data_IF_960978908914
#
_entry.id   IF_960978908914
#
_cell.length_a   1.000
_cell.length_b   1.000
_cell.length_c   1.000
_cell.angle_alpha   90.00
_cell.angle_beta   90.00
_cell.angle_gamma   90.00
#
_symmetry.space_group_name_H-M   'P 1'
#
loop_
_entity.id
_entity.type
_entity.pdbx_description
1 polymer ?
#
# COMPACT_ATOMS: atom_id res chain seq x y z
N UNK A 1 46.51 -32.24 57.75
CA UNK A 1 46.93 -31.16 56.63
C UNK A 1 45.51 -31.81 55.78
N UNK A 2 44.60 -31.00 55.81
CA UNK A 2 43.19 -31.27 55.26
C UNK A 2 43.38 -29.66 54.48
N UNK A 3 43.27 -30.07 53.00
CA UNK A 3 43.58 -29.04 51.93
C UNK A 3 41.93 -28.60 51.65
N UNK A 4 42.38 -27.27 51.52
CA UNK A 4 40.57 -26.84 51.16
C UNK A 4 39.66 -26.95 49.82
N UNK A 5 38.71 -27.01 49.54
CA UNK A 5 38.61 -27.12 48.19
C UNK A 5 38.66 -26.22 47.25
N UNK A 6 38.59 -26.33 45.86
CA UNK A 6 38.65 -25.79 44.74
C UNK A 6 37.61 -24.61 44.65
N UNK A 7 37.99 -23.23 44.35
CA UNK A 7 37.18 -22.39 43.88
C UNK A 7 35.96 -22.81 42.90
N UNK A 8 34.50 -22.67 43.19
CA UNK A 8 33.97 -22.79 41.75
C UNK A 8 34.22 -22.20 40.93
N UNK A 9 34.04 -22.99 39.67
CA UNK A 9 33.90 -22.30 38.17
C UNK A 9 33.58 -21.00 37.73
N UNK A 10 33.41 -20.41 37.01
CA UNK A 10 32.94 -19.28 36.59
C UNK A 10 31.59 -19.33 36.16
N UNK A 11 30.67 -19.38 36.63
CA UNK A 11 29.06 -19.45 36.09
C UNK A 11 29.48 -18.95 34.63
N UNK A 12 28.87 -19.39 33.93
CA UNK A 12 29.00 -18.24 32.02
C UNK A 12 27.65 -17.70 32.40
N UNK A 13 27.89 -16.73 32.57
CA UNK A 13 26.80 -15.43 32.13
C UNK A 13 25.87 -15.86 31.06
N UNK A 14 24.80 -16.67 31.39
CA UNK A 14 23.87 -16.95 30.45
C UNK A 14 24.01 -15.08 29.38
N UNK A 15 24.16 -15.44 28.44
CA UNK A 15 24.12 -14.30 27.35
C UNK A 15 22.53 -14.07 26.92
N UNK A 16 22.04 -12.83 27.72
CA UNK A 16 20.87 -12.74 27.14
C UNK A 16 19.68 -13.17 25.78
N UNK A 17 19.68 -14.09 25.63
CA UNK A 17 19.15 -14.62 23.89
C UNK A 17 18.73 -12.86 23.50
N UNK A 18 19.49 -12.12 22.56
CA UNK A 18 18.98 -11.17 21.94
C UNK A 18 17.06 -11.54 20.94
N UNK A 19 16.43 -10.71 22.12
CA UNK A 19 15.26 -10.73 21.52
C UNK A 19 15.66 -10.10 19.84
N UNK A 20 14.57 -10.83 19.67
CA UNK A 20 14.57 -10.43 17.90
C UNK A 20 14.50 -8.94 17.56
N UNK A 21 15.09 -8.74 16.42
CA UNK A 21 15.41 -7.36 15.91
C UNK A 21 13.65 -6.80 15.63
N UNK A 22 12.58 -7.43 15.55
CA UNK A 22 10.92 -7.55 15.47
C UNK A 22 10.44 -6.62 16.75
N UNK A 23 10.83 -6.46 17.66
CA UNK A 23 10.19 -5.89 19.27
C UNK A 23 10.05 -4.76 19.16
N UNK A 24 10.15 -4.14 18.31
CA UNK A 24 9.95 -2.26 18.27
C UNK A 24 9.62 -1.59 16.90
N UNK A 25 9.09 -2.51 16.49
CA UNK A 25 8.79 -2.05 15.00
C UNK A 25 8.02 -0.22 15.31
N UNK A 26 8.07 1.47 14.78
CA UNK A 26 7.32 1.86 14.93
C UNK A 26 6.38 1.74 13.96
N UNK A 27 5.17 2.18 14.39
CA UNK A 27 4.07 2.30 13.15
C UNK A 27 2.75 3.56 13.56
N UNK A 28 2.91 4.42 12.32
CA UNK A 28 2.73 5.27 11.98
C UNK A 28 1.21 5.02 10.71
N UNK A 29 0.41 5.74 10.92
CA UNK A 29 -0.71 5.60 9.72
C UNK A 29 -0.50 7.20 8.65
N UNK A 30 -0.57 6.92 7.58
CA UNK A 30 -0.27 7.93 6.57
C UNK A 30 -1.14 7.73 5.52
N UNK A 31 -1.93 9.08 4.68
CA UNK A 31 -2.97 9.14 4.02
C UNK A 31 -1.89 10.96 3.22
N UNK A 32 -2.69 10.84 2.03
CA UNK A 32 -2.31 12.01 1.41
C UNK A 32 -3.55 12.75 0.49
N UNK A 33 -4.24 14.25 0.78
CA UNK A 33 -4.98 14.92 -0.11
C UNK A 33 -4.37 16.05 -0.72
N UNK A 34 -4.74 15.96 -2.15
CA UNK A 34 -4.53 17.19 -3.16
C UNK A 34 -5.67 17.31 -4.25
N UNK A 35 -5.23 18.30 -4.86
CA UNK A 35 -5.99 18.28 -5.94
C UNK A 35 -5.55 16.94 -7.36
N UNK A 36 -6.41 16.25 -7.79
CA UNK A 36 -5.97 15.12 -8.73
C UNK A 36 -4.94 14.83 -8.56
N UNK A 37 -4.81 14.13 -7.15
CA UNK A 37 -3.82 13.60 -6.50
C UNK A 37 -2.50 12.33 -7.25
N UNK A 38 -2.07 12.96 -7.99
CA UNK A 38 -0.99 12.15 -8.88
C UNK A 38 0.38 12.60 -9.31
N UNK A 39 1.30 12.31 -10.09
CA UNK A 39 2.30 12.44 -10.74
C UNK A 39 2.24 14.25 -11.36
N UNK A 40 0.57 14.47 -11.66
CA UNK A 40 0.49 15.92 -12.32
C UNK A 40 -0.53 16.43 -11.82
N UNK A 41 -0.96 16.29 -10.83
CA UNK A 41 -1.68 17.17 -9.63
C UNK A 41 -0.33 17.33 -8.87
N UNK A 42 -0.88 18.39 -7.97
CA UNK A 42 -0.90 18.61 -6.21
C UNK A 42 -1.05 17.28 -4.92
N UNK A 43 -0.28 17.21 -4.04
CA UNK A 43 -0.58 17.20 -2.62
C UNK A 43 -0.29 18.30 -2.20
N UNK A 44 -1.35 18.61 -1.20
CA UNK A 44 -1.34 19.52 -0.94
C UNK A 44 -1.70 19.03 1.13
N UNK A 45 -1.82 18.37 1.48
CA UNK A 45 -1.61 18.29 2.47
C UNK A 45 -1.38 16.09 3.25
N UNK A 46 -0.29 15.55 3.53
CA UNK A 46 -0.17 14.75 4.26
C UNK A 46 -0.28 14.29 5.84
N UNK A 47 -0.91 13.41 6.07
CA UNK A 47 -1.56 12.93 6.91
C UNK A 47 -0.85 11.97 8.38
N UNK A 48 -0.24 12.46 9.16
CA UNK A 48 0.83 11.37 9.75
C UNK A 48 0.06 11.18 11.60
N UNK A 49 -0.60 9.68 11.57
CA UNK A 49 -1.17 8.93 12.19
C UNK A 49 -0.40 8.59 13.44
N UNK A 50 0.17 9.09 15.00
CA UNK A 50 0.97 8.46 15.61
C UNK A 50 0.04 7.74 16.61
N UNK A 51 0.40 7.07 17.69
CA UNK A 51 -0.31 6.35 18.90
C UNK A 51 -1.21 7.66 19.30
N UNK A 52 -0.51 8.76 19.75
CA UNK A 52 -0.99 9.74 20.58
C UNK A 52 -0.95 10.83 20.04
N UNK A 53 -0.98 11.50 18.62
CA UNK A 53 -1.24 12.55 18.10
C UNK A 53 -1.73 12.33 16.06
N UNK A 54 -2.20 13.47 15.87
CA UNK A 54 -2.23 13.54 14.69
C UNK A 54 -1.36 14.54 13.58
N UNK A 55 -0.65 14.68 12.94
CA UNK A 55 0.05 15.80 12.28
C UNK A 55 -0.79 15.65 10.99
N UNK A 56 -1.38 17.24 10.53
CA UNK A 56 -1.11 17.65 9.04
C UNK A 56 0.28 18.06 8.47
N UNK A 57 0.47 17.48 7.90
CA UNK A 57 1.81 18.07 6.73
C UNK A 57 1.53 18.82 5.68
N UNK A 58 1.43 20.17 6.12
CA UNK A 58 1.67 21.33 4.76
C UNK A 58 2.10 21.06 3.89
N UNK A 59 2.21 20.89 2.57
CA UNK A 59 2.94 20.56 1.26
C UNK A 59 2.95 21.67 0.54
N UNK A 60 2.16 22.76 0.72
CA UNK A 60 1.31 23.76 -0.04
C UNK A 60 2.70 25.26 0.82
N UNK A 61 2.48 25.28 2.34
CA UNK A 61 3.06 26.79 3.10
C UNK A 61 4.23 26.01 3.26
N UNK A 62 4.41 24.72 3.60
CA UNK A 62 5.72 23.94 4.48
C UNK A 62 6.80 23.71 3.13
N UNK A 63 6.38 23.72 1.91
CA UNK A 63 6.97 23.05 0.68
C UNK A 63 7.64 21.75 0.79
N UNK A 64 8.39 21.94 -0.52
CA UNK A 64 10.02 20.93 0.02
C UNK A 64 10.35 20.53 1.19
N UNK A 65 10.34 21.98 1.71
CA UNK A 65 11.98 21.61 3.10
C UNK A 65 11.17 21.05 4.11
N UNK A 66 9.75 21.00 4.45
CA UNK A 66 9.23 20.21 4.90
C UNK A 66 8.76 18.70 4.18
N UNK A 67 8.48 18.40 3.23
CA UNK A 67 8.71 17.07 2.59
C UNK A 67 9.52 16.57 2.81
N UNK A 68 10.54 17.28 2.49
CA UNK A 68 12.37 16.51 2.61
C UNK A 68 12.62 16.42 3.82
N UNK A 69 12.19 16.69 4.85
CA UNK A 69 12.12 16.40 6.32
C UNK A 69 11.52 15.14 6.43
N UNK A 70 10.43 15.06 6.21
CA UNK A 70 9.76 13.44 6.13
C UNK A 70 10.28 12.09 5.36
N UNK A 71 10.82 12.73 4.45
CA UNK A 71 11.62 11.49 3.41
C UNK A 71 12.47 10.16 3.95
N UNK A 72 13.21 10.71 5.14
CA UNK A 72 13.91 9.15 6.15
C UNK A 72 13.45 8.59 6.89
N UNK A 73 11.78 8.90 7.32
CA UNK A 73 11.11 8.46 8.20
C UNK A 73 10.05 7.31 7.00
N UNK A 74 9.53 8.09 5.79
CA UNK A 74 8.66 7.68 4.79
C UNK A 74 9.87 6.54 4.26
N UNK A 75 10.94 6.48 4.01
CA UNK A 75 11.74 5.32 3.46
C UNK A 75 12.15 4.50 4.15
N UNK A 76 12.28 5.00 5.68
CA UNK A 76 12.89 3.86 6.28
C UNK A 76 11.78 2.26 6.03
N UNK A 77 12.77 1.00 6.25
CA UNK A 77 12.27 0.18 6.35
C UNK A 77 11.72 -0.09 8.07
N UNK A 78 12.40 0.50 9.04
CA UNK A 78 12.33 0.29 10.69
C UNK A 78 10.78 0.99 10.98
N UNK A 79 10.52 1.66 9.93
CA UNK A 79 9.07 2.38 10.56
C UNK A 79 7.87 1.55 9.48
N UNK A 80 6.93 1.22 9.90
CA UNK A 80 5.62 0.63 9.34
C UNK A 80 4.71 2.04 8.47
N UNK A 81 4.85 1.92 7.53
CA UNK A 81 3.56 3.27 7.57
C UNK A 81 2.28 2.52 7.03
N UNK A 82 1.18 2.28 7.55
CA UNK A 82 -0.04 1.31 7.42
C UNK A 82 -0.97 3.03 6.65
N UNK A 83 -1.54 2.78 5.66
CA UNK A 83 -2.42 3.18 4.32
C UNK A 83 -3.36 2.49 3.57
N UNK A 84 -4.13 3.00 3.31
CA UNK A 84 -5.11 2.58 2.69
C UNK A 84 -5.57 3.19 1.25
N UNK A 85 -4.97 1.48 0.14
CA UNK A 85 -5.15 1.77 -1.11
C UNK A 85 -3.83 3.15 -1.40
N UNK A 86 -1.97 2.56 -1.20
CA UNK A 86 -1.49 3.32 -0.85
C UNK A 86 -0.79 4.02 -2.41
N UNK A 87 -1.32 3.32 -3.38
CA UNK A 87 -1.02 3.68 -4.79
C UNK A 87 -1.13 5.25 -5.57
N UNK A 88 -1.80 5.79 -5.08
CA UNK A 88 -1.37 7.51 -5.70
C UNK A 88 -0.89 7.83 -4.89
N UNK A 89 -1.20 7.87 -3.58
CA UNK A 89 0.08 8.68 -2.56
C UNK A 89 1.30 8.52 -2.87
N UNK A 90 1.65 7.12 -3.01
CA UNK A 90 2.70 6.88 -3.77
C UNK A 90 3.30 7.35 -4.99
N UNK A 91 2.80 7.28 -5.59
CA UNK A 91 2.81 8.07 -7.21
C UNK A 91 2.46 9.72 -6.78
N UNK A 92 2.16 10.61 -5.98
CA UNK A 92 2.33 11.86 -5.71
C UNK A 92 3.44 11.95 -4.87
N UNK A 93 3.86 11.10 -3.59
CA UNK A 93 5.17 11.47 -3.17
C UNK A 93 6.60 11.22 -4.03
N UNK A 94 6.47 10.31 -4.87
CA UNK A 94 7.66 9.88 -5.62
C UNK A 94 7.64 10.96 -6.35
N UNK A 95 6.90 11.22 -7.65
CA UNK A 95 7.14 12.69 -8.67
C UNK A 95 7.29 13.88 -8.22
N UNK A 96 6.71 14.09 -7.48
CA UNK A 96 6.67 15.63 -6.84
C UNK A 96 7.82 16.31 -5.67
N UNK A 97 8.11 14.97 -4.72
CA UNK A 97 9.33 14.78 -3.94
C UNK A 97 10.13 14.39 -4.30
N UNK A 98 10.44 13.28 -4.74
CA UNK A 98 11.18 12.28 -5.13
C UNK A 98 11.21 10.78 -3.83
N UNK A 99 10.22 10.86 -3.40
CA UNK A 99 9.85 9.99 -1.68
C UNK A 99 9.13 8.78 -2.31
N UNK A 100 10.34 7.36 -1.85
CA UNK A 100 9.51 6.00 -2.32
C UNK A 100 9.11 6.06 -0.99
N UNK A 101 7.87 5.56 -1.06
CA UNK A 101 7.19 4.31 0.48
C UNK A 101 7.88 2.88 0.38
N UNK A 102 8.41 3.00 1.87
CA UNK A 102 9.20 1.34 1.93
C UNK A 102 8.36 0.95 3.75
N UNK A 103 8.02 -0.18 3.56
CA UNK A 103 7.82 -0.54 4.75
C UNK A 103 6.40 -0.65 4.86
N UNK A 104 5.94 -0.60 3.75
CA UNK A 104 3.96 -0.24 4.17
C UNK A 104 2.94 -1.65 4.37
N UNK A 105 2.15 -1.16 4.87
CA UNK A 105 0.95 -2.18 5.11
C UNK A 105 -0.29 -1.38 4.46
N UNK A 106 -0.42 -1.77 3.61
CA UNK A 106 -1.70 -1.88 2.88
C UNK A 106 -3.21 -2.47 3.59
N UNK A 107 -4.13 -1.40 4.44
CA UNK A 107 -5.76 -1.97 4.85
C UNK A 107 -6.29 -3.07 3.66
N UNK A 108 -5.96 -2.62 2.32
CA UNK A 108 -7.19 -2.75 1.81
C UNK A 108 -6.94 -4.17 1.18
N UNK A 109 -5.37 -4.49 0.81
CA UNK A 109 -4.97 -5.60 0.54
C UNK A 109 -4.98 -6.66 1.54
N UNK A 110 -4.39 -6.07 2.75
CA UNK A 110 -5.17 -6.82 4.21
C UNK A 110 -6.40 -7.63 4.30
N UNK A 111 -7.62 -6.60 4.24
CA UNK A 111 -8.69 -7.28 4.43
C UNK A 111 -8.76 -8.24 3.15
N UNK A 112 -8.64 -8.22 1.73
CA UNK A 112 -8.58 -9.24 0.94
C UNK A 112 -8.11 -10.21 1.54
N UNK A 113 -6.91 -10.11 1.14
CA UNK A 113 -6.39 -11.89 2.01
C UNK A 113 -6.87 -12.01 3.78
N UNK A 114 -7.18 -11.11 4.44
CA UNK A 114 -8.20 -12.31 5.19
C UNK A 114 -8.91 -12.93 5.23
N UNK A 115 -10.53 -12.27 4.41
CA UNK A 115 -11.42 -12.92 3.48
C UNK A 115 -10.86 -13.82 2.96
N UNK A 116 -9.98 -14.33 1.70
CA UNK A 116 -9.02 -15.21 1.28
C UNK A 116 -8.97 -16.01 2.23
N UNK A 117 -8.41 -16.30 3.17
CA UNK A 117 -8.30 -17.13 4.43
C UNK A 117 -9.37 -17.94 4.97
N UNK A 118 -10.69 -16.77 5.08
CA UNK A 118 -11.75 -17.24 5.30
C UNK A 118 -12.22 -18.14 4.35
N UNK A 119 -12.01 -18.33 3.05
CA UNK A 119 -12.45 -19.07 1.96
C UNK A 119 -13.21 -18.25 0.78
N UNK A 120 -13.52 -17.11 0.96
CA UNK A 120 -13.86 -15.79 0.31
C UNK A 120 -13.24 -16.03 -1.42
N UNK A 121 -13.79 -16.57 -2.13
CA UNK A 121 -13.25 -16.41 -3.57
C UNK A 121 -12.69 -15.32 -4.23
N UNK A 122 -11.31 -15.23 -4.69
CA UNK A 122 -11.05 -13.89 -5.58
C UNK A 122 -11.98 -13.53 -6.53
N UNK A 123 -12.28 -12.13 -6.64
CA UNK A 123 -13.12 -11.73 -7.89
C UNK A 123 -12.52 -10.20 -8.17
N UNK A 124 -12.55 -10.00 -9.23
CA UNK A 124 -11.95 -8.65 -9.58
C UNK A 124 -13.14 -7.64 -9.38
N UNK A 125 -12.10 -6.53 -8.73
CA UNK A 125 -12.95 -5.53 -8.70
C UNK A 125 -13.19 -4.87 -7.14
N UNK A 126 -13.39 -6.54 -6.62
CA UNK A 126 -13.75 -6.28 -5.59
C UNK A 126 -12.86 -6.25 -4.21
N UNK A 127 -12.92 -4.62 -4.10
CA UNK A 127 -12.06 -3.31 -3.22
C UNK A 127 -13.19 -3.17 -1.82
N UNK A 128 -12.02 -3.27 -0.57
CA UNK A 128 -13.56 -3.00 0.57
C UNK A 128 -12.58 -1.04 0.18
N UNK A 129 -13.98 -0.59 0.13
CA UNK A 129 -13.51 1.15 0.40
C UNK A 129 -13.29 1.22 2.26
N UNK A 130 -12.16 2.29 2.44
CA UNK A 130 -11.96 2.52 3.95
C UNK A 130 -13.19 3.16 4.90
N UNK A 131 -14.12 3.40 4.23
CA UNK A 131 -15.47 3.35 5.51
C UNK A 131 -15.97 2.50 5.41
N UNK A 132 -16.12 1.71 4.22
CA UNK A 132 -16.69 0.18 4.24
C UNK A 132 -15.96 -0.29 5.46
N UNK A 133 -14.34 -0.45 5.72
CA UNK A 133 -14.11 -0.86 6.11
C UNK A 133 -13.70 -0.44 7.72
N UNK A 134 -13.87 0.97 7.86
CA UNK A 134 -14.54 1.26 9.43
C UNK A 134 -15.23 0.90 9.95
N UNK A 135 -16.98 0.71 8.91
CA UNK A 135 -18.45 0.57 9.45
C UNK A 135 -18.40 -1.10 9.70
N UNK A 136 -17.37 -1.94 9.09
CA UNK A 136 -17.13 -3.35 9.65
C UNK A 136 -17.25 -3.45 11.30
N UNK A 137 -17.90 -4.16 11.92
CA UNK A 137 -17.66 -4.61 13.07
C UNK A 137 -16.71 -5.54 14.01
N UNK A 138 -16.05 -6.11 12.59
CA UNK A 138 -14.89 -6.79 13.22
C UNK A 138 -13.48 -5.94 13.87
N UNK A 139 -13.87 -4.77 12.97
CA UNK A 139 -12.48 -3.69 12.79
C UNK A 139 -12.92 -2.57 13.81
N UNK A 140 -13.60 -1.46 13.26
CA UNK A 140 -14.05 -0.38 14.15
C UNK A 140 -15.93 -0.47 14.82
N UNK A 141 -16.29 -0.97 13.65
CA UNK A 141 -17.97 -0.74 13.67
C UNK A 141 -18.36 0.65 13.90
N UNK A 142 -17.43 1.05 13.37
CA UNK A 142 -17.93 2.69 13.30
C UNK A 142 -18.65 3.37 12.05
N UNK A 143 -19.98 3.89 11.98
CA UNK A 143 -20.67 4.44 10.80
C UNK A 143 -20.73 5.63 10.47
N UNK A 144 -20.01 6.28 9.30
CA UNK A 144 -19.63 7.36 9.35
C UNK A 144 -20.98 8.17 8.26
N UNK A 145 -21.73 7.87 8.46
CA UNK A 145 -22.93 8.81 7.56
C UNK A 145 -22.46 10.42 7.01
N UNK A 146 -22.18 11.04 7.82
CA UNK A 146 -22.00 12.27 7.91
C UNK A 146 -20.37 12.97 7.17
N UNK A 147 -19.46 11.51 6.88
CA UNK A 147 -18.30 11.65 5.87
C UNK A 147 -18.73 11.69 4.70
N UNK A 148 -19.79 10.94 3.93
CA UNK A 148 -20.42 10.72 3.28
C UNK A 148 -20.92 12.31 2.68
N UNK A 149 -21.53 13.21 3.31
CA UNK A 149 -22.18 14.49 2.89
C UNK A 149 -20.75 15.36 2.79
N UNK A 150 -19.45 15.09 3.78
CA UNK A 150 -18.15 15.90 3.32
C UNK A 150 -18.04 15.69 2.01
N UNK A 151 -17.60 14.63 1.89
CA UNK A 151 -16.87 13.68 0.51
C UNK A 151 -17.77 14.74 -0.49
N UNK A 152 -18.89 14.98 -0.40
CA UNK A 152 -19.87 15.24 -1.80
C UNK A 152 -19.51 16.41 -1.71
N UNK A 153 -19.47 17.52 -0.87
CA UNK A 153 -18.60 18.91 -0.51
C UNK A 153 -17.38 19.15 -1.28
N UNK A 154 -16.44 17.99 -0.62
CA UNK A 154 -15.35 17.66 -0.85
C UNK A 154 -14.82 17.86 -2.76
N UNK A 155 -15.86 16.77 -3.35
CA UNK A 155 -15.83 16.39 -4.97
C UNK A 155 -16.42 17.71 -5.36
N UNK A 156 -16.96 18.59 -4.74
CA UNK A 156 -17.90 19.76 -5.86
C UNK A 156 -16.95 20.78 -6.00
N UNK A 157 -15.55 20.88 -5.14
CA UNK A 157 -14.36 21.90 -5.48
C UNK A 157 -13.23 21.76 -5.14
N UNK A 158 -12.72 21.10 -6.93
CA UNK A 158 -11.72 20.52 -7.30
C UNK A 158 -9.94 21.13 -6.26
N UNK A 159 -10.36 22.47 -6.13
CA UNK A 159 -9.43 22.81 -5.32
C UNK A 159 -9.60 22.85 -3.97
N UNK A 160 -10.53 22.35 -3.20
CA UNK A 160 -11.11 22.45 -1.70
C UNK A 160 -9.32 22.53 -0.96
N UNK A 161 -8.81 21.34 -1.13
CA UNK A 161 -7.36 20.69 -0.22
C UNK A 161 -6.04 22.01 -0.37
N UNK A 162 -6.50 23.01 -1.25
CA UNK A 162 -5.39 24.15 -1.55
C UNK A 162 -5.96 24.84 -0.85
N UNK A 163 -7.09 25.45 -0.34
CA UNK A 163 -7.04 27.01 0.60
C UNK A 163 -6.26 26.83 1.99
N UNK A 164 -6.26 28.20 2.46
CA UNK A 164 -5.19 28.35 3.49
C UNK A 164 -5.88 29.21 4.14
N UNK A 165 -5.51 29.75 5.73
CA UNK A 165 -5.58 28.79 6.35
C UNK A 165 -6.38 27.09 6.36
N UNK A 166 -5.71 25.98 6.85
CA UNK A 166 -6.90 24.89 6.48
C UNK A 166 -8.27 24.91 7.81
N UNK A 167 -9.25 25.15 7.43
CA UNK A 167 -10.82 25.00 7.90
C UNK A 167 -10.67 24.04 8.86
N UNK A 168 -11.69 23.99 10.16
CA UNK A 168 -11.91 23.03 11.00
C UNK A 168 -12.58 21.78 9.88
N UNK A 169 -13.27 22.34 9.38
CA UNK A 169 -13.88 20.64 8.52
C UNK A 169 -12.35 20.28 7.77
N UNK A 170 -11.77 20.84 6.84
CA UNK A 170 -10.44 20.13 6.15
C UNK A 170 -9.60 19.51 7.55
N UNK A 171 -9.35 20.47 8.31
CA UNK A 171 -8.69 19.59 9.54
C UNK A 171 -9.36 18.32 10.17
N UNK A 172 -10.54 18.27 10.31
CA UNK A 172 -11.57 16.99 10.63
C UNK A 172 -11.40 15.83 9.77
N UNK A 173 -11.67 16.01 8.34
CA UNK A 173 -11.80 15.61 7.32
C UNK A 173 -10.49 14.48 7.14
N UNK A 174 -9.44 15.33 7.41
CA UNK A 174 -7.67 14.83 6.79
C UNK A 174 -7.67 13.72 8.20
N UNK A 175 -7.98 14.20 9.22
CA UNK A 175 -7.71 13.03 10.48
C UNK A 175 -8.40 12.52 10.50
N UNK A 176 -9.80 12.14 10.10
CA UNK A 176 -10.80 10.90 10.00
C UNK A 176 -10.47 9.66 9.09
N UNK A 177 -9.36 10.43 7.91
CA UNK A 177 -8.82 9.27 7.08
C UNK A 177 -7.99 8.79 7.74
N UNK A 178 -6.81 9.14 8.73
CA UNK A 178 -6.03 8.28 9.27
C UNK A 178 -6.40 7.88 10.89
N UNK A 179 -6.98 8.73 11.65
CA UNK A 179 -7.14 7.94 12.75
C UNK A 179 -7.37 6.91 13.34
N UNK A 180 -7.91 5.74 12.56
CA UNK A 180 -8.64 4.70 12.94
C UNK A 180 -6.95 3.63 12.35
N UNK A 181 -6.70 4.18 11.51
CA UNK A 181 -5.40 2.94 10.52
C UNK A 181 -4.44 2.12 11.91
N UNK A 182 -4.17 2.98 12.61
CA UNK A 182 -3.20 1.83 13.47
C UNK A 182 -3.95 0.94 14.30
N UNK A 183 -5.42 1.64 14.81
CA UNK A 183 -6.49 0.25 15.43
C UNK A 183 -6.89 -0.44 14.46
N UNK A 184 -7.28 -0.26 13.31
CA UNK A 184 -7.47 -0.81 12.05
C UNK A 184 -6.18 -2.11 11.94
N UNK A 185 -4.52 -1.45 12.09
CA UNK A 185 -3.94 -2.06 11.60
C UNK A 185 -3.56 -3.57 12.71
N UNK A 186 -4.14 -3.03 14.21
CA UNK A 186 -3.40 -4.29 15.00
C UNK A 186 -4.32 -5.22 15.00
N UNK A 187 -5.84 -5.08 14.62
CA UNK A 187 -6.72 -5.65 14.50
C UNK A 187 -6.17 -7.38 13.28
N UNK A 188 -5.80 -6.39 12.14
CA UNK A 188 -5.74 -6.87 10.70
C UNK A 188 -4.61 -7.69 10.65
N UNK A 189 -3.40 -7.86 11.76
CA UNK A 189 -2.39 -8.34 11.75
C UNK A 189 -2.18 -9.56 12.81
N UNK A 190 -2.93 -9.29 13.41
CA UNK A 190 -3.37 -10.67 14.28
C UNK A 190 -4.61 -11.91 13.43
N UNK A 191 -5.10 -11.31 12.40
CA UNK A 191 -6.00 -11.89 11.86
C UNK A 191 -5.31 -13.11 10.77
N UNK A 192 -4.08 -12.28 10.33
CA UNK A 192 -3.03 -12.76 9.41
C UNK A 192 -2.55 -13.92 9.93
N UNK A 193 -2.56 -14.88 8.62
CA UNK A 193 -0.89 -16.43 9.21
C UNK A 193 0.10 -15.83 8.50
N UNK A 194 1.01 -15.90 9.12
CA UNK A 194 2.24 -15.74 8.34
C UNK A 194 2.85 -15.72 6.86
N UNK A 195 1.97 -16.31 6.24
CA UNK A 195 2.33 -16.62 4.82
C UNK A 195 1.50 -15.26 4.10
N UNK A 196 0.70 -15.19 4.80
CA UNK A 196 -0.31 -13.73 4.16
C UNK A 196 0.01 -12.24 5.04
N UNK A 197 0.78 -12.90 6.31
CA UNK A 197 1.95 -11.19 6.36
C UNK A 197 2.59 -11.29 5.35
N UNK A 198 3.58 -12.03 5.03
CA UNK A 198 4.60 -11.82 4.10
C UNK A 198 3.93 -11.58 2.76
N UNK A 199 2.65 -11.87 2.26
CA UNK A 199 1.90 -11.92 0.92
C UNK A 199 1.29 -10.12 0.96
N UNK A 200 1.01 -9.54 1.89
CA UNK A 200 0.91 -8.57 2.44
C UNK A 200 1.64 -7.30 1.95
N UNK A 201 2.85 -7.94 2.71
CA UNK A 201 4.03 -6.97 2.38
C UNK A 201 5.01 -7.07 1.17
N UNK A 202 5.05 -8.13 0.44
CA UNK A 202 5.40 -8.06 -0.99
C UNK A 202 3.89 -7.27 -1.56
N UNK A 203 2.83 -7.42 -1.69
CA UNK A 203 1.80 -6.75 -2.46
C UNK A 203 2.21 -5.06 -1.92
N UNK A 204 1.58 -4.96 -0.40
CA UNK A 204 2.10 -3.06 -0.24
C UNK A 204 3.51 -2.67 -1.32
N UNK A 205 4.26 -3.58 -1.26
CA UNK A 205 5.54 -3.00 -2.60
C UNK A 205 5.18 -2.81 -3.33
N UNK A 206 4.39 -3.91 -4.06
CA UNK A 206 4.21 -3.64 -5.48
C UNK A 206 3.26 -2.27 -5.60
N UNK A 207 1.80 -1.79 -4.59
CA UNK A 207 1.35 -1.17 -4.92
C UNK A 207 2.01 -0.04 -4.32
N UNK A 208 3.14 0.00 -3.76
CA UNK A 208 4.00 1.82 -3.75
C UNK A 208 4.58 1.86 -5.13
N UNK A 209 5.30 0.85 -5.62
CA UNK A 209 5.66 1.13 -7.44
C UNK A 209 4.74 1.38 -8.04
N UNK A 210 3.16 0.60 -8.02
CA UNK A 210 2.20 1.07 -8.68
C UNK A 210 2.37 2.46 -9.01
N UNK A 211 1.81 2.77 -10.62
CA UNK A 211 2.39 3.78 -11.21
C UNK A 211 3.46 4.74 -11.06
N UNK A 212 4.48 4.20 -10.10
CA UNK A 212 5.89 5.17 -9.91
C UNK A 212 7.30 4.47 -11.03
N UNK A 213 6.49 4.29 -12.18
CA UNK A 213 7.42 3.83 -13.89
C UNK A 213 8.48 5.14 -13.69
N UNK A 214 9.37 4.26 -13.85
CA UNK A 214 10.62 5.59 -14.55
C UNK A 214 11.69 4.03 -15.69
N UNK A 215 12.56 4.83 -15.72
CA UNK A 215 13.18 4.38 -17.10
C UNK A 215 14.50 3.47 -16.21
N UNK A 216 14.67 3.21 -15.32
CA UNK A 216 15.37 2.01 -14.65
C UNK A 216 14.85 1.25 -14.04
N UNK A 217 13.33 0.99 -14.50
CA UNK A 217 12.61 -0.56 -14.41
C UNK A 217 13.16 -1.28 -12.45
N UNK A 218 12.44 0.24 -12.18
CA UNK A 218 12.75 0.28 -10.61
C UNK A 218 14.06 -0.20 -9.44
N UNK A 219 15.22 -0.30 -10.45
CA UNK A 219 16.80 -0.49 -9.56
C UNK A 219 16.72 0.48 -8.64
N UNK A 220 15.96 1.35 -8.25
CA UNK A 220 16.14 2.22 -7.30
C UNK A 220 15.26 1.88 -6.00
N UNK A 221 14.42 0.85 -6.21
CA UNK A 221 13.66 0.49 -4.83
C UNK A 221 14.04 -0.68 -4.38
N UNK A 222 13.89 -0.52 -3.04
CA UNK A 222 14.01 -2.07 -2.27
C UNK A 222 13.74 -3.33 -2.74
N UNK A 223 14.58 -4.51 -2.80
CA UNK A 223 14.09 -5.73 -3.14
C UNK A 223 12.80 -6.28 -2.79
N UNK A 224 11.98 -6.83 -3.26
CA UNK A 224 10.73 -7.76 -2.75
C UNK A 224 11.18 -8.10 -1.46
N UNK A 225 10.60 -8.74 -0.24
CA UNK A 225 10.55 -8.98 0.60
C UNK A 225 10.48 -10.65 0.52
N UNK A 226 11.82 -10.90 0.81
CA UNK A 226 12.30 -12.51 0.53
C UNK A 226 11.02 -13.65 1.49
N UNK A 227 10.63 -14.72 0.59
CA UNK A 227 9.81 -15.23 0.86
C UNK A 227 10.49 -16.03 2.69
N UNK A 228 9.73 -16.48 3.66
CA UNK A 228 10.46 -16.56 4.68
C UNK A 228 10.84 -18.09 5.04
N UNK A 229 12.19 -18.04 5.10
CA UNK A 229 12.73 -19.64 5.34
C UNK A 229 11.79 -20.71 5.97
N UNK A 230 10.97 -19.86 7.11
CA UNK A 230 10.35 -20.98 8.16
C UNK A 230 9.00 -21.30 7.82
N UNK A 231 8.61 -20.77 6.79
CA UNK A 231 7.29 -21.44 5.85
C UNK A 231 8.03 -22.00 4.55
N UNK A 232 9.07 -22.38 4.39
CA UNK A 232 9.85 -23.00 2.89
C UNK A 232 9.48 -24.58 4.02
N UNK A 233 8.49 -24.88 2.98
CA UNK A 233 8.29 -26.79 3.03
C UNK A 233 9.21 -27.46 1.87
N UNK A 234 9.30 -28.47 1.80
CA UNK A 234 10.11 -29.24 0.87
C UNK A 234 9.22 -29.36 -0.46
N UNK A 235 8.30 -29.90 -0.67
CA UNK A 235 6.96 -29.50 -1.58
C UNK A 235 6.24 -28.67 -2.19
N UNK A 236 6.41 -27.28 -1.55
CA UNK A 236 6.04 -25.94 -1.54
C UNK A 236 6.73 -24.76 -2.13
N UNK A 237 6.44 -24.22 -3.34
CA UNK A 237 7.33 -23.33 -3.91
C UNK A 237 6.12 -22.18 -4.23
N UNK A 238 6.34 -20.81 -3.42
CA UNK A 238 5.40 -19.90 -3.39
C UNK A 238 5.30 -19.42 -4.63
N UNK A 239 4.03 -19.47 -5.40
CA UNK A 239 3.85 -18.22 -6.23
C UNK A 239 4.64 -17.23 -6.22
N UNK A 240 5.60 -16.48 -7.14
CA UNK A 240 6.56 -14.88 -6.58
C UNK A 240 5.21 -14.96 -7.55
N UNK A 241 4.95 -13.36 -6.58
CA UNK A 241 4.11 -11.82 -7.58
C UNK A 241 4.92 -10.85 -7.95
N UNK A 242 4.79 -10.49 -9.02
CA UNK A 242 5.46 -9.66 -9.79
C UNK A 242 4.29 -8.42 -10.28
N UNK A 243 5.14 -7.02 -10.67
CA UNK A 243 4.16 -6.18 -10.93
C UNK A 243 4.61 -5.92 -12.35
N UNK A 244 3.80 -6.60 -13.59
CA UNK A 244 4.18 -5.91 -15.00
C UNK A 244 3.53 -4.58 -15.14
N UNK A 245 4.45 -3.94 -16.16
CA UNK A 245 3.86 -2.48 -16.99
C UNK A 245 3.79 -2.90 -18.41
N UNK A 246 2.42 -2.99 -18.78
CA UNK A 246 2.51 -3.26 -20.37
C UNK A 246 2.16 -1.51 -20.74
N UNK A 247 2.86 -1.13 -22.19
CA UNK A 247 2.83 -0.21 -22.40
C UNK A 247 2.42 -0.46 -24.16
N UNK A 248 0.78 1.05 -23.93
CA UNK A 248 -0.26 0.68 -24.98
C UNK A 248 -0.31 1.98 -26.39
N UNK A 249 0.48 1.50 -27.41
CA UNK A 249 0.37 2.36 -28.21
C UNK A 249 -0.83 3.14 -28.49
N UNK A 250 -0.69 4.58 -29.32
CA UNK A 250 -1.97 5.44 -28.93
C UNK A 250 -2.74 5.13 -29.67
N UNK A 251 -4.21 5.31 -29.50
CA UNK A 251 -5.56 4.86 -29.89
C UNK A 251 -6.13 3.35 -29.63
N UNK A 252 -5.10 2.50 -29.06
CA UNK A 252 -5.07 0.96 -28.57
C UNK A 252 -5.70 0.87 -27.40
N UNK A 253 -5.99 1.31 -26.38
CA UNK A 253 -6.11 1.36 -25.17
C UNK A 253 -7.90 1.34 -25.31
N UNK A 254 -8.55 1.95 -26.28
CA UNK A 254 -10.19 1.58 -26.44
C UNK A 254 -10.01 0.30 -26.41
N UNK A 255 -9.65 -0.87 -27.74
CA UNK A 255 -9.44 -2.35 -27.87
C UNK A 255 -8.97 -2.86 -26.50
N UNK A 256 -8.05 -2.40 -25.35
CA UNK A 256 -8.27 -3.26 -24.16
C UNK A 256 -9.73 -2.97 -23.01
N UNK A 257 -9.58 -1.80 -22.84
CA UNK A 257 -10.40 -1.94 -22.66
C UNK A 257 -11.93 -2.09 -22.99
N UNK A 258 -12.49 -2.09 -23.95
CA UNK A 258 -13.36 -2.92 -24.87
C UNK A 258 -14.66 -2.16 -24.47
N UNK A 259 -15.73 -2.52 -25.40
CA UNK A 259 -16.90 -1.38 -24.91
C UNK A 259 -17.20 -1.44 -23.35
N UNK A 260 -18.10 -0.58 -22.90
CA UNK A 260 -18.35 -0.13 -21.24
C UNK A 260 -17.14 -1.16 -20.44
N UNK A 261 -15.83 -1.32 -20.79
CA UNK A 261 -15.45 -2.28 -19.96
C UNK A 261 -15.15 -3.64 -19.91
N UNK A 262 -16.35 -4.22 -21.01
CA UNK A 262 -16.15 -5.58 -21.37
C UNK A 262 -15.05 -6.41 -21.34
N UNK A 263 -14.01 -5.92 -22.63
CA UNK A 263 -12.51 -6.53 -22.79
C UNK A 263 -12.00 -6.49 -21.22
N UNK A 264 -12.13 -5.16 -20.56
CA UNK A 264 -10.60 -6.20 -19.53
C UNK A 264 -11.36 -6.55 -18.64
N UNK A 265 -12.56 -6.51 -18.01
CA UNK A 265 -13.67 -7.13 -17.23
C UNK A 265 -13.30 -8.84 -17.50
N UNK A 266 -13.29 -9.18 -18.91
CA UNK A 266 -13.62 -10.73 -19.13
C UNK A 266 -11.87 -11.12 -18.97
N UNK A 267 -10.69 -9.93 -19.36
CA UNK A 267 -9.25 -10.48 -18.86
C UNK A 267 -8.86 -10.79 -17.53
N UNK A 268 -9.86 -9.80 -16.64
CA UNK A 268 -9.58 -9.67 -15.08
C UNK A 268 -10.00 -11.55 -14.63
N UNK A 269 -11.50 -11.34 -15.02
CA UNK A 269 -12.08 -12.60 -14.98
C UNK A 269 -11.25 -14.04 -15.29
N UNK A 270 -10.46 -14.05 -16.37
CA UNK A 270 -9.68 -15.23 -16.73
C UNK A 270 -8.27 -15.56 -15.69
N UNK A 271 -7.63 -14.44 -15.32
CA UNK A 271 -6.50 -14.13 -15.10
C UNK A 271 -6.12 -13.86 -13.24
N UNK A 272 -6.70 -13.84 -12.80
CA UNK A 272 -6.43 -13.79 -11.20
C UNK A 272 -5.29 -13.13 -11.40
N UNK A 273 -5.32 -11.82 -11.09
CA UNK A 273 -4.72 -10.94 -11.32
C UNK A 273 -5.12 -9.57 -11.31
N UNK A 274 -4.81 -8.53 -10.70
CA UNK A 274 -4.95 -7.15 -10.33
C UNK A 274 -4.23 -6.37 -11.81
N UNK A 275 -5.21 -5.67 -12.66
CA UNK A 275 -5.31 -5.51 -13.53
C UNK A 275 -5.73 -3.50 -13.31
N UNK A 276 -5.09 -2.51 -13.33
CA UNK A 276 -4.88 -1.21 -13.34
C UNK A 276 -4.59 -0.53 -14.67
N UNK A 277 -5.94 -0.19 -15.24
CA UNK A 277 -5.89 0.80 -16.35
C UNK A 277 -5.37 1.95 -16.37
N UNK A 278 -4.26 2.41 -16.77
CA UNK A 278 -3.72 3.91 -16.45
C UNK A 278 -4.85 4.85 -16.94
N UNK A 279 -4.69 6.51 -16.95
CA UNK A 279 -5.43 7.44 -17.50
C UNK A 279 -5.59 8.21 -16.30
N UNK A 280 -7.48 8.04 -15.82
CA UNK A 280 -7.39 8.46 -14.27
C UNK A 280 -6.94 7.82 -12.94
N UNK A 281 -6.28 6.81 -13.48
CA UNK A 281 -5.78 6.14 -12.14
C UNK A 281 -3.95 6.04 -12.31
N UNK A 282 -3.62 7.01 -13.44
CA UNK A 282 -2.02 6.36 -13.40
C UNK A 282 -1.48 6.91 -15.24
N UNK A 283 -0.38 6.68 -15.94
CA UNK A 283 0.08 7.47 -17.08
C UNK A 283 -1.08 6.71 -18.07
N UNK A 284 -1.51 7.77 -19.13
CA UNK A 284 -2.41 7.30 -19.86
C UNK A 284 -2.16 6.21 -20.93
N UNK A 285 -0.83 5.94 -21.17
CA UNK A 285 -0.56 5.00 -22.33
C UNK A 285 0.33 3.33 -21.39
N UNK A 286 -0.29 3.25 -20.14
CA UNK A 286 -0.10 2.28 -19.53
C UNK A 286 -1.21 1.45 -19.02
N UNK A 287 -0.60 0.25 -18.89
CA UNK A 287 -1.46 -1.09 -18.23
C UNK A 287 -0.37 -1.63 -17.03
N UNK A 288 -1.49 -1.81 -15.65
CA UNK A 288 0.05 -1.97 -15.00
C UNK A 288 -1.14 -3.54 -14.04
N UNK A 289 -0.44 -4.88 -13.97
CA UNK A 289 -0.87 -5.83 -13.85
C UNK A 289 0.01 -6.71 -12.85
N UNK A 290 -0.47 -6.77 -11.36
CA UNK A 290 -0.45 -7.44 -10.27
C UNK A 290 -0.57 -8.96 -10.03
N UNK A 291 0.48 -9.80 -9.63
CA UNK A 291 -0.32 -11.10 -9.34
C UNK A 291 0.94 -12.15 -9.97
N UNK A 292 0.21 -13.15 -8.98
CA UNK A 292 1.00 -14.45 -9.89
C UNK A 292 2.16 -14.34 -11.24
N UNK A 293 3.56 -15.04 -10.78
CA UNK A 293 4.01 -14.55 -12.25
C UNK A 293 2.98 -15.01 -13.53
N UNK A 294 2.86 -16.38 -13.17
CA UNK A 294 1.44 -17.29 -14.50
C UNK A 294 0.47 -16.54 -14.61
N UNK A 295 -0.12 -15.77 -13.93
CA UNK A 295 -1.45 -15.24 -14.61
C UNK A 295 -1.12 -13.55 -14.75
N UNK A 296 -0.33 -13.24 -14.48
CA UNK A 296 0.23 -11.68 -14.97
C UNK A 296 0.52 -12.23 -16.54
N UNK A 297 1.74 -13.34 -16.61
CA UNK A 297 1.82 -13.23 -18.16
C UNK A 297 0.81 -14.03 -19.23
N UNK A 298 0.08 -14.41 -18.26
CA UNK A 298 -1.37 -14.81 -18.96
C UNK A 298 -1.96 -13.08 -19.53
N UNK A 299 -2.31 -12.95 -18.50
CA UNK A 299 -2.94 -11.28 -18.73
C UNK A 299 -2.20 -10.58 -19.62
N UNK A 300 -1.20 -10.74 -19.88
CA UNK A 300 0.37 -9.53 -20.62
C UNK A 300 -0.33 -10.11 -22.10
N UNK A 301 0.21 -11.85 -22.50
CA UNK A 301 -0.33 -12.09 -23.63
C UNK A 301 -1.61 -11.93 -23.98
N UNK A 302 -2.81 -12.15 -23.59
CA UNK A 302 -4.04 -11.82 -23.87
C UNK A 302 -4.40 -10.52 -24.27
N UNK A 303 -3.37 -9.38 -22.93
CA UNK A 303 -3.90 -7.79 -23.33
C UNK A 303 -2.93 -7.28 -24.89
N UNK A 304 -1.92 -8.16 -24.99
CA UNK A 304 -1.00 -7.91 -26.35
C UNK A 304 -2.16 -8.19 -27.71
N UNK A 305 -2.28 -9.64 -27.65
CA UNK A 305 -3.05 -9.64 -28.47
C UNK A 305 -4.53 -8.94 -28.95
N UNK A 306 -4.75 -8.31 -28.54
CA UNK A 306 -5.91 -7.37 -28.57
C UNK A 306 -5.50 -5.86 -29.03
N UNK A 307 -3.74 -5.28 -29.26
CA UNK A 307 -3.44 -4.65 -29.38
C UNK A 307 -3.14 -4.63 -30.80
N UNK A 308 -2.56 -6.30 -31.31
CA UNK A 308 -2.68 -6.35 -32.53
C UNK A 308 -3.71 -5.58 -33.65
N UNK A 309 -3.42 -4.93 -34.70
CA UNK A 309 -3.99 -5.17 -35.69
C UNK A 309 -4.32 -6.16 -36.58
N UNK A 310 -5.80 -7.13 -36.82
CA UNK A 310 -6.02 -7.82 -37.18
C UNK A 310 -6.63 -7.02 -38.53
#
# INVERSE_FOLDING_TARGET
MASDPPPPSPRQARVPMASSPVDKQFVIGLDCEGVDLCRHGALCVMQLAFPDAIYLVDAIEGGEAVMRACKPALESNYITKVIHDCKRDSEALFFQFGIKLHNVVDTQIAYSLIEEQKGRKWAPDDYISFVSLLADPHYCGISYLEKEEVRVLLRQDPAFWTYRPLSEMMIRAATDDVRFLLHIYHKMIEKLTKRSLWLLAVRSSLYCRCFCVNDNDYADWPPLPPFPDDLVTEDYVPDREILSVLNVPPGKMGRIIGKKGSSIMSVKESCKAEIHIGGAKGPPDRVFIIGPVKEVRKAEAILRGRMLDL
#
